data_IF_133516585473
#
_entry.id   IF_133516585473
#
_cell.length_a   1.000
_cell.length_b   1.000
_cell.length_c   1.000
_cell.angle_alpha   90.00
_cell.angle_beta   90.00
_cell.angle_gamma   90.00
#
_symmetry.space_group_name_H-M   'P 1'
#
loop_
_entity.id
_entity.type
_entity.pdbx_description
1 polymer ?
#
# COMPACT_ATOMS: atom_id res chain seq x y z
N UNK A 1 -39.60 26.77 -42.61
CA UNK A 1 -41.13 27.69 -42.07
C UNK A 1 -41.82 26.82 -42.49
N UNK A 2 -42.61 26.54 -41.29
CA UNK A 2 -43.51 27.08 -40.25
C UNK A 2 -43.21 25.89 -39.07
N UNK A 3 -43.53 26.94 -38.20
CA UNK A 3 -43.88 28.20 -37.09
C UNK A 3 -44.77 27.27 -36.02
N UNK A 4 -44.13 27.98 -35.21
CA UNK A 4 -44.66 27.45 -33.31
C UNK A 4 -46.01 28.29 -33.14
N UNK A 5 -47.01 27.57 -31.96
CA UNK A 5 -47.46 28.41 -31.17
C UNK A 5 -47.11 26.93 -29.92
N UNK A 6 -46.89 27.58 -28.49
CA UNK A 6 -47.02 28.57 -27.51
C UNK A 6 -48.07 28.47 -26.46
N UNK A 7 -48.07 28.27 -25.26
CA UNK A 7 -48.51 28.86 -24.56
C UNK A 7 -48.23 28.38 -23.12
N UNK A 8 -47.79 29.25 -22.58
CA UNK A 8 -48.19 29.40 -20.93
C UNK A 8 -48.31 28.86 -19.72
N UNK A 9 -47.82 28.83 -18.76
CA UNK A 9 -47.97 28.31 -17.37
C UNK A 9 -49.34 29.09 -16.61
N UNK A 10 -49.74 29.35 -14.85
CA UNK A 10 -48.73 28.54 -13.85
C UNK A 10 -49.93 28.40 -12.85
N UNK A 11 -49.22 28.12 -11.88
CA UNK A 11 -50.01 28.16 -10.21
C UNK A 11 -49.91 26.48 -9.59
N UNK A 12 -48.80 26.55 -8.46
CA UNK A 12 -49.03 26.72 -7.50
C UNK A 12 -49.55 26.65 -6.12
N UNK A 13 -48.84 26.04 -5.31
CA UNK A 13 -49.19 26.09 -3.91
C UNK A 13 -49.73 24.68 -3.36
N UNK A 14 -49.31 23.79 -2.21
CA UNK A 14 -49.73 23.36 -1.19
C UNK A 14 -48.56 23.20 0.11
N UNK A 15 -48.61 23.85 0.98
CA UNK A 15 -47.74 23.46 2.30
C UNK A 15 -48.89 22.97 3.13
N UNK A 16 -48.74 21.88 3.88
CA UNK A 16 -49.05 21.75 5.22
C UNK A 16 -48.43 20.65 5.68
N UNK A 17 -47.73 21.01 7.01
CA UNK A 17 -47.77 20.58 8.56
C UNK A 17 -48.31 19.58 9.07
N UNK A 18 -47.55 18.75 9.63
CA UNK A 18 -47.97 17.98 10.45
C UNK A 18 -46.22 17.55 11.90
N UNK A 19 -46.62 18.83 12.91
CA UNK A 19 -45.69 18.52 13.62
C UNK A 19 -46.78 17.51 14.73
N UNK A 20 -45.75 16.34 15.37
CA UNK A 20 -46.14 15.56 16.50
C UNK A 20 -44.98 15.06 17.48
N UNK A 21 -44.11 15.77 18.32
CA UNK A 21 -43.85 15.82 19.32
C UNK A 21 -44.65 14.83 20.15
N UNK A 22 -43.85 13.56 20.87
CA UNK A 22 -44.14 12.99 22.35
C UNK A 22 -42.55 13.21 23.15
N UNK A 23 -42.68 13.77 24.41
CA UNK A 23 -41.73 13.82 25.21
C UNK A 23 -41.72 12.38 26.26
N UNK A 24 -40.18 13.03 26.53
CA UNK A 24 -39.86 12.50 28.14
C UNK A 24 -39.84 10.95 28.48
N UNK A 25 -39.07 10.64 29.18
CA UNK A 25 -38.73 10.16 30.68
C UNK A 25 -36.69 10.17 30.62
N UNK A 26 -36.86 11.29 31.78
CA UNK A 26 -35.54 11.18 32.76
C UNK A 26 -36.03 10.34 33.81
N UNK A 27 -35.36 9.66 34.26
CA UNK A 27 -34.66 9.11 35.89
C UNK A 27 -33.56 9.52 35.93
N UNK A 28 -33.74 10.46 37.10
CA UNK A 28 -32.12 10.24 38.44
C UNK A 28 -32.66 9.80 39.20
N UNK A 29 -31.49 9.27 39.69
CA UNK A 29 -30.94 8.45 41.27
C UNK A 29 -29.42 8.34 40.73
N UNK A 30 -28.73 8.38 42.06
CA UNK A 30 -28.39 8.93 42.98
C UNK A 30 -27.57 9.25 43.79
N UNK A 31 -26.85 10.24 44.09
CA UNK A 31 -25.66 10.67 44.86
C UNK A 31 -25.75 9.65 46.21
N UNK A 32 -24.33 8.65 46.93
CA UNK A 32 -23.97 8.81 47.88
C UNK A 32 -22.72 8.92 47.90
N UNK A 33 -22.10 9.94 48.60
CA UNK A 33 -20.86 10.14 49.09
C UNK A 33 -21.14 9.26 50.50
N UNK A 34 -19.39 8.60 51.09
CA UNK A 34 -19.24 8.38 51.97
C UNK A 34 -17.60 8.75 52.27
N UNK A 35 -17.76 9.57 52.76
CA UNK A 35 -16.25 9.90 53.41
C UNK A 35 -15.69 9.38 54.58
N UNK A 36 -14.75 8.41 54.94
CA UNK A 36 -13.76 8.02 55.63
C UNK A 36 -12.77 8.48 55.88
N UNK A 37 -11.82 9.40 56.66
CA UNK A 37 -11.09 10.04 57.01
C UNK A 37 -10.40 8.76 57.87
N UNK A 38 -8.87 8.51 57.74
CA UNK A 38 -8.11 7.52 58.87
C UNK A 38 -7.04 7.53 58.11
N UNK A 39 -6.37 8.35 59.17
CA UNK A 39 -4.65 8.51 59.08
C UNK A 39 -4.32 6.87 59.13
N UNK A 40 -3.05 6.97 58.58
CA UNK A 40 -1.86 6.10 58.31
C UNK A 40 -0.53 6.02 57.63
N UNK A 41 0.01 6.71 58.01
CA UNK A 41 1.35 6.42 56.84
C UNK A 41 2.28 5.73 56.43
N UNK A 42 2.74 4.80 55.38
CA UNK A 42 2.96 3.89 55.16
C UNK A 42 3.89 4.42 53.71
N UNK A 43 4.98 4.93 53.86
CA UNK A 43 5.93 5.42 52.37
C UNK A 43 6.09 3.89 51.96
N UNK A 44 5.95 4.10 50.99
CA UNK A 44 5.95 2.73 49.87
C UNK A 44 7.02 3.58 48.88
N UNK A 45 8.26 3.15 49.17
CA UNK A 45 9.57 3.29 48.14
C UNK A 45 8.81 2.69 46.52
N UNK A 46 8.77 3.81 45.86
CA UNK A 46 8.64 3.61 44.91
C UNK A 46 10.50 3.42 44.12
N UNK A 47 10.71 1.91 43.60
CA UNK A 47 11.60 1.45 43.32
C UNK A 47 11.59 2.33 41.67
N UNK A 48 13.05 2.90 41.70
CA UNK A 48 13.44 2.94 40.30
C UNK A 48 13.21 2.34 39.26
N UNK A 49 12.50 2.42 37.69
CA UNK A 49 12.30 1.42 36.97
C UNK A 49 14.32 1.25 36.55
N UNK A 50 14.52 -0.16 36.68
CA UNK A 50 15.90 -0.76 35.72
C UNK A 50 15.62 -0.10 34.57
N UNK A 51 16.89 0.12 33.87
CA UNK A 51 17.01 1.13 32.32
C UNK A 51 16.83 -0.26 31.28
N UNK A 52 15.88 -0.11 30.62
CA UNK A 52 15.71 -0.87 29.39
C UNK A 52 17.08 -1.71 28.72
N UNK A 53 17.09 -2.64 28.84
CA UNK A 53 17.97 -3.68 28.34
C UNK A 53 18.36 -2.91 27.09
N UNK A 54 19.60 -2.97 26.60
CA UNK A 54 19.85 -2.57 25.12
C UNK A 54 19.26 -3.52 24.40
N UNK A 55 18.37 -3.35 23.42
CA UNK A 55 17.76 -3.84 22.32
C UNK A 55 18.98 -4.41 21.61
N UNK A 56 18.57 -5.86 21.64
CA UNK A 56 19.78 -6.40 20.60
C UNK A 56 19.32 -6.96 19.57
N UNK A 57 19.82 -5.78 18.52
CA UNK A 57 19.30 -5.60 17.11
C UNK A 57 19.01 -6.98 16.49
N UNK A 58 17.86 -7.35 16.11
CA UNK A 58 17.53 -8.25 15.72
C UNK A 58 17.82 -7.95 14.11
N UNK A 59 19.07 -9.03 13.97
CA UNK A 59 19.34 -9.96 12.93
C UNK A 59 18.62 -9.60 12.17
N UNK A 60 18.54 -8.90 10.62
CA UNK A 60 17.90 -9.86 9.48
C UNK A 60 16.97 -10.81 9.38
N UNK A 61 16.50 -11.35 9.72
CA UNK A 61 15.84 -12.58 9.71
C UNK A 61 15.98 -13.27 8.03
N UNK A 62 17.17 -14.04 7.99
CA UNK A 62 17.17 -14.98 6.29
C UNK A 62 16.00 -15.70 6.36
N UNK A 63 14.94 -15.52 5.73
CA UNK A 63 13.86 -15.84 5.70
C UNK A 63 13.52 -16.02 4.13
N UNK A 64 14.21 -16.55 3.18
CA UNK A 64 14.06 -17.30 2.32
C UNK A 64 15.03 -18.62 2.31
N UNK A 65 13.98 -19.22 3.22
CA UNK A 65 13.91 -20.89 3.14
C UNK A 65 13.06 -21.50 2.18
N UNK A 66 13.59 -21.87 1.07
CA UNK A 66 12.46 -22.68 0.49
C UNK A 66 11.63 -23.26 0.73
N UNK A 67 10.44 -23.09 0.59
CA UNK A 67 9.38 -24.25 0.88
C UNK A 67 9.36 -25.59 0.09
N UNK A 68 9.52 -26.64 1.04
CA UNK A 68 9.10 -27.75 0.36
C UNK A 68 8.31 -28.21 -0.67
N UNK A 69 8.52 -28.11 -2.14
CA UNK A 69 7.47 -28.42 -3.57
C UNK A 69 6.77 -29.77 -3.01
N UNK A 70 5.30 -29.35 -2.67
CA UNK A 70 4.45 -29.94 -2.65
C UNK A 70 4.54 -31.27 -4.08
N UNK A 71 5.22 -32.69 -3.61
CA UNK A 71 5.26 -33.73 -5.03
C UNK A 71 4.76 -33.49 -5.84
N UNK A 72 4.77 -33.03 -7.36
CA UNK A 72 4.12 -32.82 -8.36
C UNK A 72 4.97 -34.33 -9.30
N UNK A 73 2.84 -35.20 -9.12
CA UNK A 73 3.65 -36.40 -9.83
C UNK A 73 3.45 -36.06 -11.45
N UNK A 74 4.11 -36.48 -12.01
CA UNK A 74 4.86 -36.40 -13.22
C UNK A 74 3.81 -37.21 -13.87
N UNK A 75 2.80 -35.98 -14.63
CA UNK A 75 2.13 -36.46 -16.12
C UNK A 75 2.52 -35.76 -17.16
N UNK A 76 3.19 -36.49 -18.12
CA UNK A 76 3.56 -36.45 -19.34
C UNK A 76 2.40 -35.78 -19.95
N UNK A 77 2.94 -34.39 -20.24
CA UNK A 77 2.43 -33.45 -21.26
C UNK A 77 1.83 -33.84 -22.61
N UNK A 78 0.45 -34.13 -23.20
CA UNK A 78 0.42 -35.13 -24.91
C UNK A 78 0.60 -33.24 -25.21
N UNK A 79 1.59 -32.98 -26.54
CA UNK A 79 1.64 -31.68 -27.33
C UNK A 79 0.68 -31.72 -28.08
N UNK A 80 -0.47 -30.21 -28.31
CA UNK A 80 -0.74 -29.76 -29.02
C UNK A 80 -0.38 -28.30 -29.32
N UNK A 81 -0.04 -28.07 -30.78
CA UNK A 81 0.28 -26.79 -30.96
C UNK A 81 -0.87 -25.90 -31.03
N UNK A 82 -0.61 -24.74 -30.29
CA UNK A 82 -1.45 -23.61 -30.32
C UNK A 82 -0.36 -22.72 -29.71
N UNK A 83 -0.02 -21.61 -31.18
CA UNK A 83 0.82 -20.47 -30.69
C UNK A 83 0.07 -19.49 -29.99
N UNK A 84 0.86 -19.59 -28.73
CA UNK A 84 0.22 -18.39 -28.04
C UNK A 84 1.41 -17.38 -27.74
N UNK A 85 1.90 -16.42 -27.50
CA UNK A 85 2.83 -15.52 -27.54
C UNK A 85 3.14 -16.07 -26.21
N UNK A 86 4.48 -17.01 -25.98
CA UNK A 86 5.16 -17.29 -24.58
C UNK A 86 5.65 -16.07 -23.94
N UNK A 87 4.73 -15.70 -22.86
CA UNK A 87 5.39 -15.05 -21.64
C UNK A 87 6.31 -15.62 -20.88
N UNK A 88 7.78 -15.09 -20.94
CA UNK A 88 9.24 -15.99 -20.78
C UNK A 88 8.47 -16.21 -19.17
N UNK A 89 8.72 -17.39 -18.39
CA UNK A 89 8.46 -17.99 -16.79
C UNK A 89 9.67 -17.40 -16.57
N UNK A 90 9.50 -16.36 -14.99
CA UNK A 90 10.11 -15.90 -14.34
C UNK A 90 11.22 -17.53 -13.86
N UNK A 91 12.50 -17.40 -13.93
CA UNK A 91 13.05 -18.40 -13.19
C UNK A 91 13.18 -17.86 -12.11
N UNK A 92 13.79 -18.88 -11.17
CA UNK A 92 14.10 -18.51 -9.31
C UNK A 92 15.14 -17.58 -9.73
N UNK A 93 15.55 -16.73 -8.29
CA UNK A 93 16.34 -16.00 -8.38
C UNK A 93 17.78 -16.38 -7.84
N UNK A 94 18.60 -16.35 -8.60
CA UNK A 94 20.38 -16.86 -8.28
C UNK A 94 20.85 -16.85 -6.74
N UNK A 95 21.36 -17.22 -6.00
CA UNK A 95 21.69 -17.27 -4.55
C UNK A 95 22.31 -16.04 -4.42
N UNK A 96 23.05 -15.44 -5.46
CA UNK A 96 23.73 -13.76 -5.26
C UNK A 96 22.51 -13.02 -5.21
N UNK A 97 21.60 -12.98 -5.99
CA UNK A 97 20.08 -12.28 -5.96
C UNK A 97 19.31 -12.28 -4.37
N UNK A 98 19.42 -13.24 -3.44
CA UNK A 98 19.18 -13.84 -2.34
C UNK A 98 19.80 -12.93 -1.23
N UNK A 99 21.00 -13.61 -2.03
CA UNK A 99 22.18 -12.68 -0.81
C UNK A 99 21.85 -10.87 -0.78
N UNK A 100 22.13 -10.51 -2.08
CA UNK A 100 21.56 -8.86 -2.14
C UNK A 100 20.51 -8.34 -1.40
N UNK A 101 19.24 -9.29 -1.88
CA UNK A 101 17.75 -9.06 -1.07
C UNK A 101 17.81 -9.33 0.13
N UNK A 102 18.37 -10.33 0.75
CA UNK A 102 19.02 -10.37 2.25
C UNK A 102 19.25 -9.20 3.38
N UNK A 103 20.08 -8.50 2.54
CA UNK A 103 20.93 -7.03 2.71
C UNK A 103 20.09 -5.83 3.08
N UNK A 104 18.51 -5.90 2.21
CA UNK A 104 17.55 -4.93 2.75
C UNK A 104 17.03 -4.56 3.86
N UNK A 105 17.16 -3.57 4.63
CA UNK A 105 17.05 -3.99 6.16
C UNK A 105 15.40 -2.90 6.44
N UNK A 106 14.87 -3.23 7.64
CA UNK A 106 13.99 -2.28 7.81
C UNK A 106 13.76 -1.26 8.56
N UNK A 107 13.06 -0.21 8.62
CA UNK A 107 13.21 0.94 9.62
C UNK A 107 12.48 0.36 10.35
N UNK A 108 12.56 1.11 11.63
CA UNK A 108 12.10 0.85 13.35
C UNK A 108 10.45 1.00 12.78
N UNK A 109 9.78 0.89 14.08
CA UNK A 109 7.74 0.66 14.30
C UNK A 109 8.28 2.17 13.69
N UNK A 110 6.81 3.02 13.25
CA UNK A 110 6.82 4.84 13.64
C UNK A 110 5.92 4.54 14.82
N UNK A 111 6.00 5.55 15.40
CA UNK A 111 5.45 6.07 17.31
C UNK A 111 4.38 5.77 17.03
N UNK A 112 3.43 5.93 16.17
CA UNK A 112 2.66 6.29 15.95
C UNK A 112 1.81 6.49 14.15
N UNK A 113 0.60 5.57 13.86
CA UNK A 113 -0.02 5.42 12.43
C UNK A 113 -0.68 6.81 12.33
N UNK A 114 -0.68 6.62 11.23
CA UNK A 114 -1.91 8.20 10.66
C UNK A 114 -3.34 7.70 10.96
N UNK A 115 -3.82 8.42 11.82
CA UNK A 115 -4.86 8.47 12.32
C UNK A 115 -5.38 7.20 13.41
N UNK A 116 -3.99 6.35 14.13
CA UNK A 116 -4.62 5.33 14.76
C UNK A 116 -5.13 4.18 13.64
N UNK A 117 -4.96 4.35 12.67
CA UNK A 117 -5.46 3.27 11.77
C UNK A 117 -4.82 2.39 10.54
N UNK A 118 -4.82 0.82 10.69
CA UNK A 118 -4.24 -0.24 9.91
C UNK A 118 -5.02 0.20 8.43
N UNK A 119 -4.48 0.51 7.58
CA UNK A 119 -5.03 0.51 5.86
C UNK A 119 -4.91 -0.57 5.33
N UNK A 120 -5.66 -1.55 5.69
CA UNK A 120 -5.08 -2.98 4.97
C UNK A 120 -5.86 -3.23 3.41
N UNK A 121 -6.09 -2.03 3.29
CA UNK A 121 -6.96 -2.04 1.77
C UNK A 121 -6.85 -1.26 1.37
N UNK A 122 -6.89 -0.85 -0.35
CA UNK A 122 -6.63 0.48 -1.00
C UNK A 122 -7.75 1.42 -0.83
N UNK A 123 -8.43 2.67 -0.35
CA UNK A 123 -9.37 3.38 -0.40
C UNK A 123 -8.98 3.91 -2.29
N UNK A 124 -8.06 3.79 -3.00
CA UNK A 124 -8.16 4.04 -4.56
C UNK A 124 -9.22 3.10 -5.43
N UNK A 125 -9.65 3.50 -6.22
CA UNK A 125 -10.58 2.74 -7.08
C UNK A 125 -10.63 2.71 -8.48
N UNK A 126 -9.44 3.34 -8.99
CA UNK A 126 -9.36 3.88 -10.45
C UNK A 126 -8.05 3.65 -10.93
N UNK A 127 -7.45 2.50 -10.41
CA UNK A 127 -5.54 2.72 -10.47
C UNK A 127 -5.37 2.35 -12.77
N UNK A 128 -6.94 1.82 -13.00
CA UNK A 128 -6.90 1.28 -14.69
C UNK A 128 -6.26 2.69 -14.93
N UNK A 129 -6.75 4.19 -15.04
CA UNK A 129 -6.24 5.04 -15.45
C UNK A 129 -4.29 5.19 -15.86
N UNK A 130 -3.84 4.30 -14.84
CA UNK A 130 -2.16 4.16 -15.51
C UNK A 130 -2.16 3.13 -16.33
N UNK A 131 -3.02 2.32 -16.53
CA UNK A 131 -2.58 1.13 -16.80
C UNK A 131 -1.17 1.11 -18.30
N UNK A 132 -2.05 2.40 -19.22
CA UNK A 132 -1.16 2.01 -20.18
C UNK A 132 0.38 3.04 -20.01
N UNK A 133 0.29 3.34 -18.86
CA UNK A 133 1.42 4.15 -18.87
C UNK A 133 2.49 3.08 -18.47
N UNK A 134 1.89 1.97 -17.37
CA UNK A 134 3.05 0.76 -16.97
C UNK A 134 3.00 -0.53 -17.64
N UNK A 135 1.88 -0.62 -18.35
CA UNK A 135 1.86 -2.20 -18.86
C UNK A 135 3.55 -2.40 -19.85
N UNK A 136 3.28 -4.05 -19.38
CA UNK A 136 4.74 -4.19 -19.81
C UNK A 136 6.16 -4.03 -19.84
N UNK A 137 6.02 -2.94 -18.78
CA UNK A 137 7.69 -1.79 -18.57
C UNK A 137 8.88 -2.88 -17.59
N UNK A 138 7.97 -3.48 -17.28
CA UNK A 138 9.20 -4.49 -16.59
C UNK A 138 9.98 -4.03 -15.50
N UNK A 139 11.12 -3.96 -15.47
CA UNK A 139 11.96 -3.69 -14.46
C UNK A 139 12.05 -3.79 -12.98
N UNK A 140 12.39 -2.51 -12.11
CA UNK A 140 11.89 -3.43 -10.54
C UNK A 140 10.41 -2.13 -10.39
N UNK A 141 9.62 -2.80 -9.34
CA UNK A 141 8.28 -1.87 -8.81
C UNK A 141 8.73 -1.93 -7.05
N UNK A 142 8.32 -0.30 -6.72
CA UNK A 142 8.46 -0.36 -5.77
C UNK A 142 7.29 0.26 -5.26
N UNK A 143 6.30 -0.54 -4.25
CA UNK A 143 4.63 0.54 -4.14
C UNK A 143 4.45 0.08 -2.27
N UNK A 144 4.02 1.31 -2.06
CA UNK A 144 3.29 1.28 -0.76
C UNK A 144 1.64 0.61 -0.64
N UNK A 145 1.17 0.34 0.51
CA UNK A 145 0.05 0.09 1.16
C UNK A 145 -0.13 -1.38 0.62
N UNK A 146 -1.43 -1.87 -0.25
CA UNK A 146 -1.82 -3.22 -0.20
C UNK A 146 -2.05 -3.87 -1.11
N UNK A 147 -3.45 -4.20 -1.52
CA UNK A 147 -3.97 -5.00 -2.68
C UNK A 147 -3.50 -4.12 -4.08
N UNK A 148 -3.41 -3.23 -4.11
CA UNK A 148 -3.45 -2.14 -5.12
C UNK A 148 -2.04 -3.14 -6.06
N UNK A 149 -0.76 -3.07 -5.33
CA UNK A 149 0.58 -3.65 -6.05
C UNK A 149 0.25 -4.83 -6.59
N UNK A 150 -0.75 -6.11 -6.24
CA UNK A 150 -0.88 -6.48 -7.11
C UNK A 150 -1.57 -6.44 -8.15
N UNK A 151 -2.54 -5.47 -8.65
CA UNK A 151 -3.11 -5.06 -9.58
C UNK A 151 -1.70 -4.25 -10.60
N UNK A 152 -1.09 -3.74 -9.96
CA UNK A 152 -0.05 -2.52 -10.75
C UNK A 152 0.94 -3.51 -11.20
N UNK A 153 1.09 -4.54 -10.71
CA UNK A 153 2.21 -5.61 -11.01
C UNK A 153 1.89 -6.28 -12.06
N UNK A 154 0.75 -7.01 -11.78
CA UNK A 154 0.08 -7.86 -13.18
C UNK A 154 0.26 -6.63 -14.18
N UNK A 155 0.34 -5.52 -14.31
CA UNK A 155 0.13 -4.84 -15.84
C UNK A 155 1.51 -4.13 -15.96
N UNK A 156 2.54 -4.18 -15.08
CA UNK A 156 3.54 -3.79 -15.30
C UNK A 156 4.52 -4.81 -15.64
N UNK A 157 4.84 -5.98 -15.09
CA UNK A 157 5.38 -7.43 -15.08
C UNK A 157 6.83 -7.29 -14.49
N UNK A 158 6.63 -6.16 -12.78
CA UNK A 158 8.03 -6.33 -12.89
C UNK A 158 9.47 -7.26 -12.58
N UNK A 159 10.27 -7.43 -12.71
CA UNK A 159 11.24 -8.13 -12.65
C UNK A 159 11.68 -8.51 -11.28
N UNK A 160 11.69 -7.32 -10.44
CA UNK A 160 11.47 -7.77 -8.95
C UNK A 160 10.39 -6.76 -8.72
N UNK A 161 9.82 -7.49 -7.26
CA UNK A 161 8.43 -6.60 -6.61
C UNK A 161 9.03 -5.96 -5.23
N UNK A 162 8.85 -4.47 -4.80
CA UNK A 162 8.90 -4.19 -3.64
C UNK A 162 8.37 -3.78 -2.74
N UNK A 163 7.49 -4.42 -1.94
CA UNK A 163 6.21 -4.18 -1.35
C UNK A 163 7.02 -3.53 0.53
N UNK A 164 6.35 -1.92 0.42
CA UNK A 164 6.85 -0.90 0.93
C UNK A 164 5.70 -0.21 1.98
N UNK A 165 6.07 -0.68 3.31
CA UNK A 165 4.83 0.16 4.09
C UNK A 165 5.28 0.32 5.84
N UNK A 166 4.81 1.63 6.25
CA UNK A 166 5.61 1.51 7.60
C UNK A 166 4.86 0.98 8.57
N UNK A 167 3.49 0.93 8.17
CA UNK A 167 2.43 -0.46 9.25
C UNK A 167 3.07 -1.42 9.01
N UNK A 168 3.21 -2.47 10.10
CA UNK A 168 3.84 -4.00 9.91
C UNK A 168 2.85 -4.58 9.95
N UNK A 169 1.75 -4.04 10.21
CA UNK A 169 0.32 -4.58 9.78
C UNK A 169 -0.04 -5.34 8.37
N UNK A 170 0.39 -4.05 7.96
CA UNK A 170 0.48 -3.83 6.33
C UNK A 170 1.46 -4.62 5.76
N UNK A 171 2.43 -4.97 6.50
CA UNK A 171 3.43 -6.06 5.77
C UNK A 171 3.59 -6.85 6.41
N UNK A 172 2.51 -7.22 7.38
CA UNK A 172 2.18 -9.19 7.71
C UNK A 172 1.33 -9.77 6.61
N UNK A 173 0.17 -8.78 6.09
CA UNK A 173 -0.77 -8.55 5.39
C UNK A 173 -0.09 -9.48 3.73
N UNK A 174 1.15 -8.61 3.58
CA UNK A 174 1.44 -9.38 2.15
C UNK A 174 2.14 -10.54 2.71
N UNK A 175 2.67 -11.03 3.87
CA UNK A 175 2.90 -12.33 4.24
C UNK A 175 1.68 -13.32 4.06
N UNK A 176 0.47 -12.97 4.20
CA UNK A 176 -0.85 -13.75 4.04
C UNK A 176 -0.50 -13.93 2.50
N UNK A 177 -0.76 -12.63 1.48
CA UNK A 177 -0.74 -12.27 0.37
C UNK A 177 0.25 -13.98 -0.45
N UNK A 178 1.08 -13.72 -0.04
CA UNK A 178 2.70 -14.82 -0.13
C UNK A 178 1.85 -15.93 -0.48
N UNK A 179 1.71 -16.58 0.92
CA UNK A 179 0.88 -17.91 0.89
C UNK A 179 -0.32 -18.19 0.26
N UNK A 180 -1.22 -17.38 -0.09
CA UNK A 180 -1.91 -17.31 -1.26
C UNK A 180 -1.79 -17.54 -2.20
N UNK A 181 -0.71 -16.73 -3.05
CA UNK A 181 -0.47 -16.53 -4.04
C UNK A 181 0.36 -17.95 -4.45
N UNK A 182 1.22 -18.56 -3.55
CA UNK A 182 2.37 -19.76 -3.55
C UNK A 182 0.97 -21.03 -4.01
N UNK A 183 0.19 -20.87 -2.45
CA UNK A 183 -1.26 -22.28 -3.13
C UNK A 183 -2.11 -22.19 -3.73
N UNK A 184 -2.64 -20.69 -4.43
CA UNK A 184 -3.60 -20.66 -5.51
C UNK A 184 -3.13 -21.03 -6.88
N UNK A 185 -3.81 -21.90 -7.19
CA UNK A 185 -3.75 -22.10 -9.00
C UNK A 185 -3.82 -21.47 -10.18
N UNK A 186 -5.26 -20.68 -9.61
CA UNK A 186 -6.18 -19.64 -9.87
C UNK A 186 -6.37 -18.37 -9.36
N UNK A 187 -7.43 -17.69 -10.00
CA UNK A 187 -7.96 -16.52 -8.77
C UNK A 187 -9.14 -16.79 -8.18
N UNK A 188 -9.77 -18.03 -8.86
CA UNK A 188 -10.78 -18.69 -7.67
C UNK A 188 -10.31 -19.08 -6.33
N UNK A 189 -9.56 -19.77 -6.69
CA UNK A 189 -8.64 -20.73 -5.21
C UNK A 189 -8.25 -19.62 -4.19
N UNK A 190 -7.07 -18.34 -5.22
CA UNK A 190 -7.04 -17.30 -4.17
C UNK A 190 -7.78 -16.69 -3.29
N UNK A 191 -9.20 -16.39 -3.98
CA UNK A 191 -9.68 -15.79 -3.01
C UNK A 191 -10.81 -16.18 -2.10
N UNK A 192 -11.19 -17.68 -2.47
CA UNK A 192 -11.32 -19.03 -1.86
C UNK A 192 -11.01 -18.96 -0.72
N UNK A 193 -9.77 -18.57 0.08
CA UNK A 193 -8.92 -18.48 1.30
C UNK A 193 -9.32 -17.07 2.07
N UNK A 194 -10.19 -16.41 1.01
CA UNK A 194 -10.25 -14.95 2.20
C UNK A 194 -12.15 -15.12 2.15
N UNK A 195 -12.36 -16.54 2.14
CA UNK A 195 -13.92 -17.04 2.62
C UNK A 195 -13.76 -17.24 3.69
N UNK A 196 -14.95 -16.53 5.08
CA UNK A 196 -15.55 -17.28 5.92
C UNK A 196 -15.59 -18.62 5.69
N UNK A 197 -15.91 -19.17 4.95
CA UNK A 197 -16.13 -21.01 4.83
C UNK A 197 -14.78 -21.54 5.05
N UNK A 198 -13.33 -20.94 4.63
CA UNK A 198 -12.60 -21.97 4.15
C UNK A 198 -11.47 -21.21 5.07
N UNK A 199 -11.83 -20.44 6.42
CA UNK A 199 -10.64 -19.64 7.63
C UNK A 199 -9.92 -21.05 7.66
N UNK A 200 -10.96 -22.02 8.06
CA UNK A 200 -9.85 -23.21 8.91
C UNK A 200 -8.49 -23.87 7.81
N UNK A 201 -8.86 -23.24 6.54
CA UNK A 201 -7.44 -24.17 5.08
C UNK A 201 -6.78 -22.50 5.64
N UNK A 202 -7.38 -21.63 5.56
CA UNK A 202 -6.00 -20.63 5.01
C UNK A 202 -5.44 -20.32 6.45
N UNK A 203 -5.85 -20.45 7.68
CA UNK A 203 -5.41 -20.64 9.08
C UNK A 203 -4.33 -21.82 8.86
N UNK A 204 -4.49 -22.94 8.37
CA UNK A 204 -3.74 -24.15 8.21
C UNK A 204 -2.50 -23.71 7.28
N UNK A 205 -2.44 -23.15 6.24
CA UNK A 205 -1.48 -22.58 5.18
C UNK A 205 -0.76 -21.68 6.09
N UNK A 206 -1.33 -20.52 6.81
CA UNK A 206 -0.05 -19.96 7.18
C UNK A 206 0.43 -20.56 8.86
N UNK A 207 0.14 -21.32 9.24
CA UNK A 207 0.41 -22.57 10.39
C UNK A 207 1.67 -22.50 9.32
N UNK A 208 1.57 -23.56 8.78
CA UNK A 208 2.41 -24.61 8.16
C UNK A 208 3.45 -23.40 7.20
N UNK A 209 3.14 -22.86 6.91
CA UNK A 209 4.08 -21.84 5.93
C UNK A 209 5.25 -21.18 7.23
N UNK A 210 4.54 -20.47 8.23
CA UNK A 210 5.40 -19.66 9.10
C UNK A 210 5.89 -20.53 10.30
N UNK A 211 6.63 -21.18 10.66
CA UNK A 211 6.72 -21.90 12.03
C UNK A 211 7.46 -21.20 13.21
N UNK A 212 8.06 -20.18 13.15
CA UNK A 212 8.27 -19.08 14.02
C UNK A 212 7.26 -18.89 14.67
N UNK A 213 7.10 -18.92 16.07
CA UNK A 213 5.61 -18.63 16.86
C UNK A 213 5.22 -17.47 17.05
N UNK A 214 6.46 -16.38 17.23
CA UNK A 214 6.14 -14.75 17.53
C UNK A 214 5.15 -14.70 15.72
N UNK A 215 6.34 -14.84 15.10
CA UNK A 215 6.02 -14.72 13.53
C UNK A 215 4.64 -15.02 12.85
N UNK A 216 4.37 -16.18 13.17
CA UNK A 216 3.39 -16.54 12.70
C UNK A 216 1.66 -15.96 13.18
N UNK A 217 1.84 -15.71 14.79
CA UNK A 217 0.86 -15.26 14.86
C UNK A 217 0.43 -13.59 14.74
N UNK A 218 1.76 -12.86 14.50
CA UNK A 218 1.48 -11.71 13.65
C UNK A 218 0.77 -11.85 12.37
N UNK A 219 0.90 -12.67 11.77
CA UNK A 219 0.93 -12.97 10.42
C UNK A 219 -0.97 -13.01 10.66
N UNK A 220 -0.92 -14.37 11.10
CA UNK A 220 -2.50 -14.88 11.96
C UNK A 220 -3.76 -14.02 12.41
N UNK A 221 -2.96 -12.53 12.86
CA UNK A 221 -3.63 -11.44 13.49
C UNK A 221 -3.90 -10.58 12.34
N UNK A 222 -2.97 -10.38 11.47
CA UNK A 222 -3.45 -9.54 9.91
C UNK A 222 -4.39 -10.37 8.98
N UNK A 223 -4.17 -11.27 8.74
CA UNK A 223 -5.25 -12.06 8.34
C UNK A 223 -6.73 -11.98 8.52
N UNK A 224 -6.40 -12.29 10.07
CA UNK A 224 -8.06 -12.00 10.60
C UNK A 224 -8.79 -11.08 10.89
N UNK A 225 -8.09 -9.80 11.12
CA UNK A 225 -8.20 -8.21 11.53
C UNK A 225 -8.77 -7.54 9.81
N UNK A 226 -7.95 -8.51 8.42
CA UNK A 226 -7.59 -7.90 7.54
C UNK A 226 -8.83 -8.63 6.18
N UNK A 227 -9.31 -9.95 6.51
CA UNK A 227 -9.63 -10.67 5.81
C UNK A 227 -10.96 -10.07 5.24
N UNK A 228 -11.93 -9.66 6.07
CA UNK A 228 -13.74 -9.30 6.15
C UNK A 228 -13.36 -7.88 4.35
N UNK A 229 -12.74 -7.20 5.28
CA UNK A 229 -12.30 -6.11 4.20
C UNK A 229 -11.57 -6.00 3.07
N UNK A 230 -10.75 -7.39 2.44
CA UNK A 230 -9.99 -7.33 1.52
C UNK A 230 -10.94 -8.15 0.94
N UNK A 231 -11.80 -8.96 1.15
CA UNK A 231 -12.94 -9.35 0.34
C UNK A 231 -13.85 -8.59 -0.47
N UNK A 232 -14.02 -7.70 0.88
CA UNK A 232 -15.32 -6.41 0.05
C UNK A 232 -14.52 -5.32 -0.89
N UNK A 233 -13.36 -5.56 -0.44
CA UNK A 233 -12.56 -4.82 -1.55
C UNK A 233 -12.46 -5.48 -2.99
N UNK A 234 -12.06 -6.55 -3.01
CA UNK A 234 -12.35 -7.52 -4.02
C UNK A 234 -13.44 -7.27 -4.95
N UNK A 235 -14.86 -7.60 -4.48
CA UNK A 235 -16.17 -7.34 -4.96
C UNK A 235 -16.31 -6.01 -5.29
N UNK A 236 -15.74 -4.79 -4.41
CA UNK A 236 -15.91 -3.59 -5.65
C UNK A 236 -15.33 -3.14 -6.47
N UNK A 237 -13.79 -3.82 -6.69
CA UNK A 237 -13.12 -3.49 -7.90
C UNK A 237 -13.22 -4.55 -8.81
N UNK A 238 -14.19 -5.75 -9.17
CA UNK A 238 -14.22 -5.93 -9.93
C UNK A 238 -15.37 -5.42 -10.41
N UNK A 239 -16.36 -4.95 -9.83
CA UNK A 239 -17.34 -3.86 -10.35
C UNK A 239 -16.93 -2.92 -10.79
N UNK A 240 -15.78 -2.23 -10.68
CA UNK A 240 -15.18 -0.90 -11.34
C UNK A 240 -14.99 -1.32 -12.34
N UNK A 241 -13.62 -2.08 -12.20
CA UNK A 241 -13.13 -2.49 -13.66
C UNK A 241 -13.72 -3.54 -15.17
N UNK A 242 -14.83 -3.90 -14.14
CA UNK A 242 -16.15 -4.45 -15.55
C UNK A 242 -16.34 -3.32 -15.83
N UNK A 243 -17.07 -2.25 -15.13
CA UNK A 243 -17.36 -0.91 -16.20
C UNK A 243 -16.64 -0.12 -17.04
N UNK A 244 -14.89 -0.87 -16.91
CA UNK A 244 -14.33 0.28 -17.63
C UNK A 244 -13.74 -0.89 -18.70
N UNK A 245 -14.34 -2.26 -18.80
CA UNK A 245 -13.59 -3.41 -19.62
C UNK A 245 -12.00 -3.78 -19.12
N UNK A 246 -11.85 -3.44 -17.82
CA UNK A 246 -10.27 -3.69 -17.46
C UNK A 246 -10.18 -5.25 -17.21
N UNK A 247 -9.16 -5.60 -17.42
CA UNK A 247 -9.28 -7.33 -17.17
C UNK A 247 -7.75 -6.82 -15.71
N UNK A 248 -7.71 -7.61 -14.78
CA UNK A 248 -6.83 -7.62 -13.13
C UNK A 248 -6.41 -8.62 -12.81
N UNK A 249 -5.75 -8.82 -12.07
CA UNK A 249 -4.94 -10.41 -11.94
C UNK A 249 -6.01 -11.41 -11.34
N UNK A 250 -7.18 -10.60 -10.47
CA UNK A 250 -8.50 -11.69 -10.28
C UNK A 250 -9.50 -12.24 -10.99
N UNK A 251 -9.28 -11.78 -12.07
CA UNK A 251 -9.95 -11.89 -13.67
C UNK A 251 -9.31 -12.33 -15.60
N UNK A 252 -7.93 -12.29 -15.15
CA UNK A 252 -7.04 -12.90 -15.84
C UNK A 252 -6.09 -13.72 -15.21
N UNK A 253 -6.28 -14.97 -15.31
CA UNK A 253 -4.91 -16.32 -15.37
C UNK A 253 -4.16 -15.85 -15.88
N UNK A 254 -3.17 -15.35 -16.19
CA UNK A 254 -1.77 -14.43 -17.00
C UNK A 254 -1.83 -13.76 -16.25
N UNK A 255 -2.08 -12.25 -15.66
CA UNK A 255 -1.61 -11.09 -14.70
C UNK A 255 -1.34 -12.56 -13.56
N UNK A 256 -2.67 -13.39 -12.69
CA UNK A 256 -2.59 -13.68 -11.88
C UNK A 256 -1.24 -15.12 -12.01
N UNK A 257 -1.05 -15.18 -12.71
CA UNK A 257 0.28 -16.52 -12.65
C UNK A 257 1.50 -15.70 -12.80
N UNK A 258 1.58 -14.17 -13.47
CA UNK A 258 2.71 -13.54 -13.28
C UNK A 258 2.92 -13.27 -11.84
N UNK A 259 1.51 -12.52 -11.03
CA UNK A 259 1.85 -12.40 -9.86
C UNK A 259 2.46 -13.16 -8.71
N UNK A 260 1.78 -14.71 -9.04
CA UNK A 260 2.08 -15.77 -8.39
C UNK A 260 3.54 -16.37 -8.43
N UNK A 261 4.15 -16.16 -9.87
CA UNK A 261 5.59 -16.72 -10.22
C UNK A 261 6.42 -15.83 -9.19
N UNK A 262 6.28 -14.69 -9.69
CA UNK A 262 6.99 -13.33 -8.66
C UNK A 262 7.26 -13.86 -6.96
N UNK A 263 6.00 -14.54 -6.21
CA UNK A 263 6.19 -14.99 -5.15
C UNK A 263 7.30 -16.27 -5.12
N UNK A 264 6.78 -17.30 -6.31
CA UNK A 264 7.29 -18.66 -6.22
C UNK A 264 8.71 -18.71 -6.18
N UNK A 265 8.99 -17.61 -6.95
CA UNK A 265 11.06 -17.16 -7.80
C UNK A 265 11.43 -16.48 -6.75
N UNK A 266 10.67 -15.84 -6.14
CA UNK A 266 11.96 -15.39 -4.94
C UNK A 266 12.07 -13.45 -4.61
N UNK A 267 11.50 -13.32 -6.18
CA UNK A 267 11.30 -11.82 -6.70
C UNK A 267 10.18 -10.67 -5.87
N UNK A 268 10.14 -11.22 -4.75
CA UNK A 268 9.20 -10.29 -3.99
C UNK A 268 9.86 -10.03 -2.63
N UNK A 269 9.75 -8.56 -2.07
CA UNK A 269 10.89 -8.37 -1.01
C UNK A 269 9.76 -7.59 -0.62
N UNK A 270 9.07 -7.77 0.72
CA UNK A 270 8.33 -7.18 1.85
C UNK A 270 9.29 -6.58 2.89
N UNK A 271 8.85 -5.03 3.16
CA UNK A 271 9.63 -4.92 3.93
C UNK A 271 8.94 -3.36 4.86
N UNK A 272 9.11 -3.28 5.97
CA UNK A 272 8.62 -2.55 7.02
C UNK A 272 9.47 -1.22 6.45
N UNK A 273 9.26 0.12 5.91
CA UNK A 273 9.97 1.05 5.99
C UNK A 273 9.03 2.93 6.14
N UNK A 274 10.17 3.73 6.12
CA UNK A 274 9.40 5.06 6.71
C UNK A 274 9.80 5.63 5.50
N UNK A 275 8.99 6.48 4.69
CA UNK A 275 9.66 6.94 3.63
C UNK A 275 10.27 8.07 4.55
N UNK A 276 10.60 8.58 5.63
CA UNK A 276 11.07 10.14 6.11
C UNK A 276 12.20 9.80 6.44
N UNK A 277 12.48 8.65 7.10
CA UNK A 277 13.95 8.11 7.49
C UNK A 277 14.75 8.03 6.97
N UNK A 278 14.50 6.71 5.70
CA UNK A 278 15.17 6.95 4.46
C UNK A 278 16.21 5.13 4.82
N UNK A 279 16.03 4.73 5.57
CA UNK A 279 17.17 3.33 6.02
C UNK A 279 16.69 2.44 5.38
N UNK A 280 15.80 2.07 5.13
CA UNK A 280 15.22 1.16 4.14
C UNK A 280 15.33 0.93 2.61
N UNK A 281 14.54 2.21 2.37
CA UNK A 281 14.83 3.00 0.63
C UNK A 281 16.18 2.85 0.21
N UNK A 282 17.13 3.50 1.08
CA UNK A 282 18.57 2.94 0.87
C UNK A 282 18.94 1.92 1.01
N UNK A 283 18.60 1.01 1.62
CA UNK A 283 19.44 -0.93 1.40
C UNK A 283 18.40 -1.06 0.32
N UNK A 284 17.36 -0.67 0.00
CA UNK A 284 16.72 -1.31 -1.42
C UNK A 284 17.69 -0.77 -2.43
N UNK A 285 17.94 1.06 -2.61
CA UNK A 285 18.24 1.45 -4.00
C UNK A 285 19.88 0.55 -3.61
N UNK A 286 20.47 0.24 -3.03
CA UNK A 286 22.29 -0.65 -2.93
C UNK A 286 21.45 -1.50 -3.94
N UNK A 287 20.26 -2.53 -3.09
CA UNK A 287 20.13 -3.56 -3.62
C UNK A 287 20.15 -3.61 -5.02
N UNK A 288 19.05 -3.00 -5.30
CA UNK A 288 18.58 -2.64 -6.44
C UNK A 288 20.15 -2.60 -7.77
N UNK A 289 20.81 -1.37 -7.57
CA UNK A 289 22.28 -0.99 -8.36
C UNK A 289 22.97 -2.47 -8.18
N UNK A 290 23.02 -3.07 -7.16
CA UNK A 290 23.96 -4.14 -6.85
C UNK A 290 23.84 -5.16 -7.96
N UNK A 291 22.39 -5.27 -8.26
CA UNK A 291 21.60 -6.94 -9.02
C UNK A 291 21.64 -6.19 -10.51
N UNK A 292 21.65 -4.79 -11.11
CA UNK A 292 21.72 -3.93 -11.97
C UNK A 292 20.02 -3.60 -12.22
N UNK A 293 19.53 -4.14 -11.54
CA UNK A 293 17.73 -4.06 -11.69
C UNK A 293 17.64 -1.92 -11.66
N UNK A 294 17.03 -1.62 -12.54
CA UNK A 294 16.41 -0.59 -12.54
C UNK A 294 15.09 -0.27 -12.23
N UNK A 295 14.70 1.14 -11.88
CA UNK A 295 13.53 0.95 -11.09
C UNK A 295 12.40 1.90 -11.77
N UNK A 296 11.50 1.55 -12.74
CA UNK A 296 10.57 1.49 -14.00
C UNK A 296 9.35 2.31 -12.97
N UNK A 297 8.86 1.41 -11.89
CA UNK A 297 7.34 2.14 -11.39
C UNK A 297 7.84 2.24 -9.53
N UNK A 298 7.52 3.54 -9.24
CA UNK A 298 7.69 3.89 -8.36
C UNK A 298 6.25 4.75 -7.53
N UNK A 299 5.69 3.67 -6.97
CA UNK A 299 4.42 4.11 -6.52
C UNK A 299 4.05 4.54 -4.87
N UNK A 300 3.50 5.41 -4.92
CA UNK A 300 3.55 6.63 -3.40
C UNK A 300 1.88 6.33 -2.72
N UNK A 301 0.90 6.11 -3.39
CA UNK A 301 -0.36 5.86 -3.34
C UNK A 301 -0.29 8.00 -3.04
N UNK A 302 -0.88 7.85 -1.86
CA UNK A 302 -1.29 9.54 -1.15
C UNK A 302 -0.34 9.71 -0.25
N UNK A 303 0.61 8.78 0.60
CA UNK A 303 1.51 8.40 1.38
C UNK A 303 2.23 10.50 1.47
N UNK A 304 3.08 10.59 0.17
CA UNK A 304 3.93 11.92 0.61
C UNK A 304 2.84 13.18 1.34
N UNK A 305 1.31 12.88 0.98
CA UNK A 305 0.69 13.84 1.66
C UNK A 305 1.01 14.25 3.50
N UNK A 306 1.32 13.53 3.94
CA UNK A 306 1.65 12.96 5.45
C UNK A 306 2.80 13.77 5.95
N UNK A 307 3.71 13.83 5.23
CA UNK A 307 4.55 14.58 5.91
C UNK A 307 5.41 15.57 4.89
N UNK A 308 6.54 16.69 5.15
CA UNK A 308 7.43 16.89 4.84
C UNK A 308 8.44 16.91 3.80
N UNK A 309 9.22 16.98 3.50
CA UNK A 309 10.26 16.16 2.50
C UNK A 309 11.54 16.54 3.43
N UNK A 310 11.76 15.48 4.29
CA UNK A 310 13.00 15.19 5.20
C UNK A 310 14.20 15.33 4.33
N UNK A 311 15.64 15.27 4.65
CA UNK A 311 16.67 15.11 4.13
C UNK A 311 17.05 13.66 4.19
N UNK A 312 15.96 13.02 4.87
CA UNK A 312 16.41 11.45 5.04
C UNK A 312 15.58 10.74 3.52
N UNK A 313 14.55 11.62 3.33
CA UNK A 313 13.47 10.90 2.13
C UNK A 313 14.29 11.46 0.96
N UNK A 314 14.57 12.90 0.69
CA UNK A 314 15.21 13.55 -0.43
C UNK A 314 16.40 12.12 -0.54
N UNK A 315 17.45 12.27 0.13
CA UNK A 315 18.32 11.18 0.25
C UNK A 315 18.08 9.72 -0.49
N UNK A 316 16.76 9.28 0.00
CA UNK A 316 16.87 8.16 -0.13
C UNK A 316 15.90 7.83 -1.76
N UNK A 317 15.23 9.27 -2.01
CA UNK A 317 14.64 9.12 -3.53
C UNK A 317 15.52 9.24 -4.92
N UNK A 318 16.82 10.15 -3.88
CA UNK A 318 17.77 10.37 -5.28
C UNK A 318 19.17 8.94 -4.94
N UNK A 319 18.55 8.52 -4.57
CA UNK A 319 19.66 6.92 -4.48
C UNK A 319 19.32 5.79 -5.22
N UNK A 320 17.73 6.00 -5.61
CA UNK A 320 16.95 4.98 -6.47
C UNK A 320 17.72 4.47 -8.02
N UNK A 321 17.75 3.72 -8.20
CA UNK A 321 18.41 3.57 -9.79
C UNK A 321 17.37 3.66 -10.94
N UNK A 322 16.38 4.80 -10.64
CA UNK A 322 16.01 5.16 -11.71
C UNK A 322 16.15 4.56 -13.04
N UNK A 323 14.98 4.32 -13.90
CA UNK A 323 15.68 3.75 -15.99
C UNK A 323 14.98 5.30 -16.15
N UNK A 324 15.61 5.44 -17.34
CA UNK A 324 15.11 6.41 -18.50
C UNK A 324 13.68 6.36 -18.68
N UNK A 325 12.92 5.55 -18.71
CA UNK A 325 11.47 5.55 -18.92
C UNK A 325 10.76 5.20 -17.65
N UNK A 326 11.24 5.15 -16.25
CA UNK A 326 10.64 5.34 -15.20
C UNK A 326 9.75 6.29 -14.98
N UNK A 327 8.72 5.61 -13.98
CA UNK A 327 7.73 6.97 -13.44
C UNK A 327 7.34 6.69 -11.95
N UNK A 328 6.90 7.81 -11.68
CA UNK A 328 6.34 7.88 -10.20
C UNK A 328 4.91 8.19 -9.61
N UNK A 329 3.81 6.82 -9.70
CA UNK A 329 2.70 7.28 -9.45
C UNK A 329 2.35 7.78 -8.02
N UNK A 330 1.65 8.81 -8.10
CA UNK A 330 0.64 9.08 -6.96
C UNK A 330 -0.57 9.37 -7.01
N UNK A 331 -1.03 9.67 -5.87
CA UNK A 331 -2.57 10.10 -5.73
C UNK A 331 -3.07 11.21 -5.21
N UNK A 332 -3.88 12.00 -5.05
CA UNK A 332 -4.04 13.05 -4.46
C UNK A 332 -5.99 13.11 -4.04
N UNK A 333 -6.37 12.68 -3.15
CA UNK A 333 -8.09 13.44 -2.55
C UNK A 333 -8.39 14.49 -3.09
N UNK A 334 -9.20 14.58 -3.72
CA UNK A 334 -10.19 15.61 -4.02
C UNK A 334 -11.36 16.53 -2.78
N UNK A 335 -11.65 17.39 -2.32
CA UNK A 335 -12.39 17.46 -0.89
C UNK A 335 -13.60 16.57 -1.34
N UNK A 336 -14.14 16.28 -2.48
CA UNK A 336 -15.23 14.89 -2.46
C UNK A 336 -14.71 14.00 -2.44
N UNK A 337 -13.61 13.62 -1.84
CA UNK A 337 -13.15 12.37 -1.75
C UNK A 337 -12.88 11.12 -2.75
N UNK A 338 -13.02 11.92 -4.17
CA UNK A 338 -12.37 11.27 -5.19
C UNK A 338 -10.81 11.47 -5.26
N UNK A 339 -10.50 10.66 -5.70
CA UNK A 339 -8.74 10.49 -6.27
C UNK A 339 -8.46 11.53 -7.28
N UNK A 340 -7.29 12.25 -7.49
CA UNK A 340 -6.61 12.21 -8.96
C UNK A 340 -6.01 11.45 -8.93
N UNK A 341 -5.45 10.76 -9.85
CA UNK A 341 -4.19 9.37 -9.81
C UNK A 341 -2.89 10.49 -10.66
N UNK A 342 -1.83 10.71 -10.71
CA UNK A 342 -1.30 11.37 -11.32
C UNK A 342 -0.10 10.44 -11.71
N UNK A 343 0.59 10.70 -12.78
CA UNK A 343 1.86 10.37 -13.02
C UNK A 343 2.91 11.46 -13.43
N UNK A 344 3.91 11.49 -12.86
CA UNK A 344 5.49 11.89 -13.02
C UNK A 344 6.40 10.84 -13.74
N UNK A 345 7.24 11.63 -14.90
CA UNK A 345 8.30 10.55 -15.11
C UNK A 345 9.56 10.82 -14.32
N UNK A 346 10.10 9.77 -13.77
CA UNK A 346 11.26 10.05 -12.94
C UNK A 346 12.08 10.75 -12.76
N UNK A 347 13.01 10.98 -14.31
CA UNK A 347 13.71 12.21 -14.31
C UNK A 347 13.29 13.41 -13.72
N UNK A 348 11.87 13.54 -14.38
CA UNK A 348 11.26 14.84 -13.54
C UNK A 348 11.16 14.90 -12.02
N UNK A 349 10.46 13.89 -11.80
CA UNK A 349 10.46 13.70 -9.99
C UNK A 349 11.61 14.35 -9.24
N UNK A 350 13.28 13.42 -10.08
CA UNK A 350 14.45 13.62 -9.08
C UNK A 350 14.93 14.79 -9.44
N UNK A 351 14.61 15.86 -10.36
CA UNK A 351 14.79 17.14 -10.60
C UNK A 351 14.07 18.06 -9.28
N UNK A 352 12.57 17.94 -9.50
CA UNK A 352 12.18 18.03 -7.89
C UNK A 352 12.54 18.00 -6.84
N UNK A 353 12.97 16.64 -6.55
CA UNK A 353 13.60 16.18 -5.11
C UNK A 353 14.47 16.77 -4.78
N UNK A 354 15.75 16.89 -5.93
CA UNK A 354 16.92 17.64 -5.87
C UNK A 354 16.72 19.03 -5.61
N UNK A 355 15.98 19.78 -5.54
CA UNK A 355 15.14 21.45 -5.41
C UNK A 355 14.96 21.45 -3.68
N UNK A 356 16.25 22.34 -2.70
CA UNK A 356 15.84 22.49 -1.65
C UNK A 356 14.46 22.73 -1.38
N UNK A 357 13.68 23.75 -1.86
CA UNK A 357 12.88 24.81 -1.75
C UNK A 357 11.44 23.73 -2.23
N UNK A 358 11.07 22.74 -2.62
CA UNK A 358 10.54 21.83 -2.68
C UNK A 358 10.07 20.97 -1.59
N UNK A 359 9.37 21.37 -0.82
CA UNK A 359 9.53 20.36 0.81
C UNK A 359 7.84 19.44 0.87
N UNK A 360 7.12 19.74 -0.17
CA UNK A 360 6.12 19.23 -0.14
C UNK A 360 5.76 18.70 -1.37
N UNK A 361 4.58 17.65 -1.11
CA UNK A 361 3.93 17.09 -2.70
C UNK A 361 2.83 17.98 -3.26
N UNK A 362 2.47 18.79 -2.40
CA UNK A 362 1.30 19.73 -3.00
C UNK A 362 2.31 20.97 -3.67
N UNK A 363 3.26 21.24 -4.04
CA UNK A 363 4.30 22.19 -4.61
C UNK A 363 4.47 21.32 -5.76
N UNK A 364 4.80 20.21 -6.09
CA UNK A 364 4.69 19.23 -6.66
C UNK A 364 3.03 19.49 -7.58
N UNK A 365 2.17 18.67 -6.88
CA UNK A 365 0.76 19.11 -7.77
C UNK A 365 0.01 20.07 -7.77
N UNK A 366 0.24 21.05 -7.68
CA UNK A 366 0.16 22.45 -7.94
C UNK A 366 0.29 22.38 -9.68
N UNK A 367 1.33 22.19 -10.28
CA UNK A 367 2.18 21.94 -11.47
C UNK A 367 1.25 20.82 -12.16
N UNK A 368 -0.12 19.79 -11.71
CA UNK A 368 -0.35 19.16 -12.50
C UNK A 368 -1.14 19.40 -13.52
N UNK A 369 -1.17 18.56 -15.00
CA UNK A 369 -2.09 18.78 -15.99
C UNK A 369 -2.69 17.94 -16.01
N UNK A 370 -4.29 18.06 -16.60
CA UNK A 370 -5.25 17.37 -16.67
C UNK A 370 -5.02 16.63 -18.26
N UNK A 371 -5.33 14.81 -18.04
CA UNK A 371 -5.41 14.33 -19.38
C UNK A 371 -6.73 14.32 -20.16
N UNK A 372 -6.88 14.41 -21.14
CA UNK A 372 -8.30 14.12 -21.41
C UNK A 372 -8.88 13.08 -20.93
N UNK A 373 -8.63 11.97 -20.15
CA UNK A 373 -9.06 11.41 -19.96
C UNK A 373 -9.45 11.53 -18.21
N UNK A 374 -10.53 11.09 -17.82
CA UNK A 374 -11.18 12.47 -16.68
C UNK A 374 -10.59 11.47 -15.27
N UNK A 375 -9.80 12.57 -14.14
CA UNK A 375 -9.40 11.86 -13.39
C UNK A 375 -7.74 11.32 -13.02
N UNK A 376 -7.39 11.22 -14.62
CA UNK A 376 -6.16 11.06 -14.72
C UNK A 376 -5.14 12.65 -15.14
N UNK A 377 -3.87 12.55 -14.53
CA UNK A 377 -3.14 13.87 -14.67
C UNK A 377 -1.26 13.65 -14.88
N UNK A 378 -1.02 14.82 -15.62
CA UNK A 378 0.57 14.44 -15.20
C UNK A 378 0.96 16.07 -14.78
N UNK A 379 2.89 15.67 -14.18
CA UNK A 379 3.55 16.66 -13.82
C UNK A 379 4.52 16.23 -15.03
N UNK A 380 5.04 17.15 -15.79
CA UNK A 380 5.56 18.00 -16.97
C UNK A 380 6.42 18.85 -16.78
N UNK A 381 5.98 19.58 -15.96
CA UNK A 381 6.90 21.17 -15.77
C UNK A 381 8.02 20.89 -14.87
N UNK A 382 8.79 21.45 -15.31
CA UNK A 382 10.49 21.57 -14.50
C UNK A 382 10.30 22.48 -13.71
N UNK A 383 11.26 22.46 -13.03
CA UNK A 383 11.76 23.17 -11.20
C UNK A 383 11.96 24.32 -11.80
N UNK A 384 12.36 24.99 -13.13
CA UNK A 384 13.56 26.18 -13.39
C UNK A 384 12.82 27.26 -12.88
N UNK A 385 11.35 27.81 -12.74
CA UNK A 385 10.95 28.58 -12.67
C UNK A 385 10.41 28.44 -11.64
N UNK A 386 9.91 29.83 -10.03
CA UNK A 386 9.35 29.47 -8.78
C UNK A 386 8.56 28.88 -8.73
N UNK A 387 9.78 27.86 -7.42
CA UNK A 387 8.24 26.89 -6.58
C UNK A 387 7.22 27.73 -6.05
N UNK A 388 6.04 27.06 -6.85
CA UNK A 388 4.80 27.91 -5.66
C UNK A 388 5.11 28.05 -4.21
N UNK A 389 4.35 28.88 -3.51
CA UNK A 389 4.18 28.95 -2.41
C UNK A 389 3.19 28.26 -2.17
N UNK A 390 2.94 27.12 -1.34
CA UNK A 390 1.35 26.34 -1.31
C UNK A 390 1.49 26.01 -0.01
N UNK A 391 0.33 26.47 0.73
CA UNK A 391 -0.06 26.72 1.99
C UNK A 391 0.40 25.10 2.96
N UNK A 392 1.03 25.01 4.13
CA UNK A 392 1.30 23.62 5.10
C UNK A 392 0.16 22.77 4.97
N UNK A 393 0.34 21.61 4.45
CA UNK A 393 -1.01 20.48 4.61
C UNK A 393 -1.74 20.60 6.36
N UNK A 394 -2.36 20.32 6.06
CA UNK A 394 -3.44 20.65 7.48
C UNK A 394 -3.00 19.25 8.19
N UNK A 395 -2.28 18.63 8.25
CA UNK A 395 -1.44 17.67 9.20
C UNK A 395 0.32 18.15 9.32
N UNK A 396 0.62 18.70 8.87
CA UNK A 396 2.10 19.22 9.17
C UNK A 396 2.41 18.94 11.21
N UNK A 397 1.47 18.80 11.70
CA UNK A 397 1.70 18.65 13.49
C UNK A 397 2.23 17.08 13.76
N UNK A 398 2.19 16.25 12.92
CA UNK A 398 3.08 15.24 13.37
C UNK A 398 4.46 15.20 12.79
N UNK A 399 5.13 16.32 13.73
CA UNK A 399 6.26 16.53 13.93
C UNK A 399 6.81 15.20 14.13
N UNK A 400 8.29 14.64 13.44
CA UNK A 400 8.86 13.50 13.84
C UNK A 400 9.88 14.46 15.25
N UNK A 401 9.43 13.86 16.44
CA UNK A 401 9.99 13.89 17.74
C UNK A 401 11.45 13.22 17.49
N UNK A 402 12.27 13.61 16.65
CA UNK A 402 13.76 13.29 17.14
C UNK A 402 13.65 12.97 18.80
N UNK A 403 14.68 11.79 19.33
CA UNK A 403 14.49 11.39 20.43
C UNK A 403 15.88 12.83 20.99
N UNK A 404 15.60 14.10 21.43
CA UNK A 404 16.56 14.61 21.74
C UNK A 404 17.90 13.96 23.07
N UNK A 405 19.24 14.01 22.42
CA UNK A 405 20.10 13.05 23.13
C UNK A 405 20.14 13.96 24.74
N UNK A 406 19.47 13.38 25.71
CA UNK A 406 20.84 13.73 26.74
C UNK A 406 21.36 12.51 27.66
#
# INVERSE_FOLDING_TARGET
MPQYPGTHAPLSSCLQTAKRRTRSALLLSGLSLLLISGDGGAQVRVDKPAAPAAMVSAAPMAMQQAMPQAGASAATPATTPGATSGATALLPVSPAWTEQLNHIVSDPPPPHLVRGTHYVISNEDRHDLWLKTIENKGGAYIGVGTDQNYVLAGWQRPELMVLFDFDQVVVNLHYVYRVFFIYGNNPEEFKSLWDPKNEAMAMKLLTDAYPHPKQRQSIVEAYKMSRGSVLARFRKVVGIYKQHNIRWFLEDQSQYDYVAQLFRTGRVVMVRGDLTVGGSLGSIASALTSLGVKLKVLYLSNAERYFTYSEGFRKSMLALPYADDGVVLRTRARPNGVYMYVVQESKNYVDWVKNPKVNTVYQLTHEMEADPNPGLFYIRKTTATAVPSVPHPPFAHLKSSAPTAH
#
